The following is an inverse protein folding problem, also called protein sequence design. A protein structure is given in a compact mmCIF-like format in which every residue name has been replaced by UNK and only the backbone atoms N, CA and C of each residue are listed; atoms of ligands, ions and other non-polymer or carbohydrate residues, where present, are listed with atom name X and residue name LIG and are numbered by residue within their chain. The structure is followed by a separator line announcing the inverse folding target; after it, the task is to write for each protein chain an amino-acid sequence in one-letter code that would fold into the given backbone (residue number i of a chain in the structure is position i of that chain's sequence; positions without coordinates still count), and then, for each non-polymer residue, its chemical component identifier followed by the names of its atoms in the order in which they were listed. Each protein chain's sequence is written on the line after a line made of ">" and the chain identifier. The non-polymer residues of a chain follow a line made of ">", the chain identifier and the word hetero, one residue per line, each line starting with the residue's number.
data_IF_953942426512
#
_entry.id   IF_953942426512
#
_cell.length_a   1.000
_cell.length_b   1.000
_cell.length_c   1.000
_cell.angle_alpha   90.00
_cell.angle_beta   90.00
_cell.angle_gamma   90.00
#
_symmetry.space_group_name_H-M   'P 1'
#
loop_
_entity.id
_entity.type
_entity.pdbx_description
1 polymer ?
#
# COMPACT_ATOMS: atom_id res chain seq x y z
N UNK A 1 0.40 -8.52 10.59
CA UNK A 1 0.35 -7.15 9.44
C UNK A 1 -0.15 -7.87 8.34
N UNK A 2 -1.49 -7.61 7.76
CA UNK A 2 -1.82 -8.31 6.63
C UNK A 2 -2.27 -7.30 5.59
N UNK A 3 -2.48 -7.91 4.07
CA UNK A 3 -2.64 -6.94 2.85
C UNK A 3 -3.84 -7.47 2.25
N UNK A 4 -4.40 -6.39 2.22
CA UNK A 4 -5.75 -6.99 1.09
C UNK A 4 -6.00 -6.03 0.09
N UNK A 5 -6.45 -6.42 -0.90
CA UNK A 5 -6.45 -5.65 -2.58
C UNK A 5 -8.11 -5.81 -2.85
N UNK A 6 -8.35 -4.25 -2.74
CA UNK A 6 -9.90 -4.28 -3.52
C UNK A 6 -9.83 -3.48 -4.73
N UNK A 7 -10.63 -3.93 -5.30
CA UNK A 7 -10.83 -3.07 -6.89
C UNK A 7 -11.95 -2.45 -6.74
N UNK A 8 -12.07 -1.65 -7.43
CA UNK A 8 -13.41 -0.77 -7.31
C UNK A 8 -13.67 -0.96 -8.97
N UNK A 9 -15.01 -0.98 -9.60
CA UNK A 9 -15.28 -1.24 -10.74
C UNK A 9 -16.03 0.24 -11.34
N UNK A 10 -15.29 1.01 -11.14
CA UNK A 10 -15.47 2.82 -11.91
C UNK A 10 -14.75 2.62 -12.93
N UNK A 11 -15.43 2.96 -13.73
CA UNK A 11 -14.60 3.22 -14.99
C UNK A 11 -13.28 4.11 -15.60
N UNK A 12 -12.86 4.93 -14.06
CA UNK A 12 -12.05 6.21 -13.73
C UNK A 12 -10.58 6.14 -12.87
N UNK A 13 -10.55 4.79 -12.62
CA UNK A 13 -9.59 4.46 -11.29
C UNK A 13 -9.22 2.94 -11.15
N UNK A 14 -7.84 2.71 -12.14
CA UNK A 14 -7.36 0.75 -11.75
C UNK A 14 -7.10 1.12 -10.45
N UNK A 15 -7.68 1.81 -9.16
CA UNK A 15 -6.86 2.16 -8.39
C UNK A 15 -7.20 0.85 -7.42
N UNK A 16 -5.71 0.34 -6.78
CA UNK A 16 -5.87 -0.64 -5.85
C UNK A 16 -5.35 -0.53 -4.44
N UNK A 17 -6.00 -0.88 -3.95
CA UNK A 17 -5.69 -0.19 -2.17
C UNK A 17 -4.90 -2.05 -1.31
N UNK A 18 -3.66 -1.51 -1.07
CA UNK A 18 -3.04 -2.19 0.02
C UNK A 18 -3.76 -1.27 1.31
N UNK A 19 -4.47 -2.40 2.35
CA UNK A 19 -3.94 -1.72 3.59
C UNK A 19 -3.33 -2.42 4.42
N UNK A 20 -2.77 -1.70 5.62
CA UNK A 20 -1.59 -2.07 6.22
C UNK A 20 -2.16 -2.09 8.05
N UNK A 21 -2.31 -3.03 8.11
CA UNK A 21 -2.91 -3.56 9.66
C UNK A 21 -2.06 -3.69 10.86
N UNK A 22 -2.08 -3.23 11.91
CA UNK A 22 -1.06 -3.77 12.83
C UNK A 22 -2.38 -3.65 13.69
N UNK A 23 -2.04 -4.54 14.88
CA UNK A 23 -2.82 -5.09 16.25
C UNK A 23 -1.54 -4.50 17.08
N UNK A 24 -1.57 -3.83 18.10
CA UNK A 24 -1.11 -3.15 19.11
C UNK A 24 -1.07 -4.08 20.56
N UNK A 25 -1.83 -5.44 20.54
CA UNK A 25 -2.35 -5.82 21.65
C UNK A 25 -3.63 -5.38 22.32
N UNK A 26 -4.04 -6.69 23.25
CA UNK A 26 -4.99 -6.11 24.36
C UNK A 26 -5.16 -5.10 25.14
N UNK A 27 -6.59 -3.86 25.16
CA UNK A 27 -6.56 -2.89 25.02
C UNK A 27 -5.99 -1.89 24.51
N UNK A 28 -4.82 -1.97 23.82
CA UNK A 28 -3.91 -0.69 23.03
C UNK A 28 -4.69 -0.65 21.64
N UNK A 29 -5.29 -1.10 20.85
CA UNK A 29 -6.37 -0.71 19.97
C UNK A 29 -5.53 -1.26 18.77
N UNK A 30 -6.28 -0.68 17.32
CA UNK A 30 -5.20 -0.93 16.14
C UNK A 30 -4.64 0.79 15.49
N UNK A 31 -3.40 0.24 14.31
CA UNK A 31 -3.35 1.25 13.67
C UNK A 31 -3.58 0.69 12.43
N UNK A 32 -3.79 1.49 11.60
CA UNK A 32 -4.76 0.73 10.06
C UNK A 32 -4.14 2.23 9.36
N UNK A 33 -3.36 1.99 7.90
CA UNK A 33 -3.12 2.30 6.93
C UNK A 33 -3.70 2.12 5.50
N UNK A 34 -4.32 2.90 4.81
CA UNK A 34 -4.74 2.49 3.36
C UNK A 34 -3.51 3.37 2.45
N UNK A 35 -3.04 1.95 1.58
CA UNK A 35 -1.80 2.45 0.36
C UNK A 35 -2.77 2.51 -0.80
N UNK A 36 -2.87 3.49 -1.81
CA UNK A 36 -3.90 3.20 -3.23
C UNK A 36 -2.66 3.30 -4.05
N UNK A 37 -2.57 2.29 -4.70
CA UNK A 37 -1.77 1.98 -5.58
C UNK A 37 -2.10 1.58 -7.14
N UNK A 38 -2.26 2.66 -8.26
CA UNK A 38 -1.93 2.72 -9.46
C UNK A 38 -0.59 2.16 -10.39
N UNK A 39 -2.00 1.32 -11.14
CA UNK A 39 -1.59 -0.17 -12.21
C UNK A 39 -1.46 0.54 -13.69
N UNK A 40 -0.53 1.25 -14.30
CA UNK A 40 -1.03 1.95 -15.86
C UNK A 40 -1.26 0.94 -16.78
N UNK A 41 -1.02 -0.20 -16.57
CA UNK A 41 -1.10 -1.51 -17.39
C UNK A 41 -2.04 -2.46 -17.08
N UNK A 42 -2.50 -2.96 -18.55
CA UNK A 42 -3.81 -4.54 -18.50
C UNK A 42 -2.67 -5.77 -17.57
N UNK A 43 -3.22 -6.25 -16.93
CA UNK A 43 -2.83 -7.58 -15.85
C UNK A 43 -3.55 -8.68 -15.79
N UNK A 44 -3.68 -9.80 -16.88
CA UNK A 44 -4.97 -10.47 -16.92
C UNK A 44 -4.29 -11.98 -16.05
N UNK A 45 -3.44 -11.50 -15.19
CA UNK A 45 -3.30 -12.95 -14.34
C UNK A 45 -3.45 -12.03 -12.97
N UNK A 46 -4.19 -12.65 -12.11
CA UNK A 46 -4.52 -12.69 -10.55
C UNK A 46 -3.29 -12.32 -9.77
N UNK A 47 -2.29 -13.41 -9.83
CA UNK A 47 -0.86 -13.54 -9.27
C UNK A 47 -0.28 -12.64 -9.80
N UNK A 48 0.27 -12.30 -10.94
CA UNK A 48 0.61 -11.34 -11.46
C UNK A 48 0.50 -10.01 -11.03
N UNK A 49 -0.84 -9.72 -10.81
CA UNK A 49 -1.24 -7.95 -10.45
C UNK A 49 -1.29 -7.70 -9.23
N UNK A 50 -0.99 -8.81 -8.37
CA UNK A 50 -1.30 -8.92 -6.70
C UNK A 50 0.56 -8.63 -6.68
N UNK A 51 1.46 -9.23 -7.68
CA UNK A 51 2.50 -9.18 -7.30
C UNK A 51 3.47 -7.86 -7.76
N UNK A 52 2.42 -7.29 -9.11
CA UNK A 52 2.49 -5.63 -8.90
C UNK A 52 2.38 -4.78 -7.92
N UNK A 53 1.26 -4.75 -7.61
CA UNK A 53 1.02 -4.24 -6.55
C UNK A 53 1.57 -4.27 -5.13
N UNK A 54 2.16 -5.30 -5.19
CA UNK A 54 3.10 -5.56 -3.67
C UNK A 54 4.55 -4.64 -4.31
N UNK A 55 5.01 -4.49 -5.62
CA UNK A 55 6.35 -4.28 -5.76
C UNK A 55 6.10 -2.96 -5.66
N UNK A 56 4.80 -2.33 -6.09
CA UNK A 56 4.71 -0.42 -6.24
C UNK A 56 4.37 0.05 -4.92
N UNK A 57 3.75 -0.79 -4.30
CA UNK A 57 4.12 -0.08 -2.80
C UNK A 57 5.10 -0.30 -1.74
N UNK A 58 5.60 -1.38 -2.15
CA UNK A 58 7.70 -1.98 -1.61
C UNK A 58 7.97 -0.09 -2.25
N UNK A 59 8.17 -0.01 -3.26
CA UNK A 59 8.98 1.21 -3.79
C UNK A 59 8.46 2.54 -3.10
N UNK A 60 7.20 2.61 -3.42
CA UNK A 60 6.56 4.02 -2.39
C UNK A 60 6.89 4.02 -1.09
N UNK A 61 7.08 2.87 -0.13
CA UNK A 61 7.35 2.93 1.30
C UNK A 61 8.76 3.38 1.38
N UNK A 62 9.39 2.85 0.92
CA UNK A 62 11.05 3.05 0.94
C UNK A 62 11.17 4.21 0.16
N UNK A 63 10.42 5.28 -0.42
CA UNK A 63 10.90 6.37 -0.75
C UNK A 63 10.43 7.58 0.06
N UNK A 64 8.92 6.59 0.94
CA UNK A 64 8.61 7.43 1.82
C UNK A 64 9.89 7.55 3.47
N UNK A 65 10.43 6.85 3.41
CA UNK A 65 10.95 6.10 4.83
C UNK A 65 12.32 6.95 4.88
N UNK A 66 12.66 7.44 2.88
CA UNK A 66 13.78 8.32 3.18
C UNK A 66 13.75 9.50 3.31
N UNK A 67 12.20 10.10 2.92
CA UNK A 67 11.93 11.21 3.18
C UNK A 67 11.45 11.68 4.86
N UNK A 68 11.14 10.60 5.44
CA UNK A 68 10.86 10.91 6.48
C UNK A 68 12.06 10.73 7.47
N UNK A 69 13.39 10.22 7.30
CA UNK A 69 14.67 10.08 7.95
C UNK A 69 15.26 11.09 7.76
N UNK A 70 15.23 11.83 6.39
CA UNK A 70 15.65 13.13 5.99
C UNK A 70 14.78 14.37 7.03
N UNK A 71 13.82 14.56 6.96
CA UNK A 71 13.20 15.36 7.72
C UNK A 71 13.36 14.99 9.11
N UNK A 72 13.41 14.27 9.61
CA UNK A 72 13.96 14.20 11.17
C UNK A 72 15.46 14.17 11.77
N UNK A 73 16.15 14.28 10.33
CA UNK A 73 17.66 14.47 10.64
C UNK A 73 17.87 15.97 10.66
N UNK A 74 17.14 17.02 9.65
CA UNK A 74 17.04 18.30 9.32
C UNK A 74 16.48 19.11 11.08
N UNK A 75 15.83 18.28 11.76
CA UNK A 75 15.59 18.77 13.27
C UNK A 75 16.18 18.25 14.51
#
# INVERSE_FOLDING_TARGET
>A
MDFRTKHDGSESATGFWLQIFEDLGEDKGVNMANLEIWVDRFIDSRAELNAEIKKNALEFLKRAVISLEAELKDN
#
